data_IF_259585684858
#
_entry.id   IF_259585684858
#
_cell.length_a   1.000
_cell.length_b   1.000
_cell.length_c   1.000
_cell.angle_alpha   90.00
_cell.angle_beta   90.00
_cell.angle_gamma   90.00
#
_symmetry.space_group_name_H-M   'P 1'
#
loop_
_entity.id
_entity.type
_entity.pdbx_description
1 polymer ?
#
# COMPACT_ATOMS: atom_id res chain seq x y z
N UNK A 1 47.58 30.22 72.58
CA UNK A 1 48.16 29.69 71.38
C UNK A 1 47.06 28.94 70.87
N UNK A 2 46.89 29.53 69.45
CA UNK A 2 45.84 29.14 68.53
C UNK A 2 46.03 27.76 68.43
N UNK A 3 44.96 26.66 68.10
CA UNK A 3 45.00 25.90 67.20
C UNK A 3 45.00 25.62 65.97
N UNK A 4 46.77 24.81 65.17
CA UNK A 4 46.94 24.52 64.08
C UNK A 4 45.59 23.69 63.32
N UNK A 5 44.90 24.93 62.05
CA UNK A 5 43.99 23.80 61.14
C UNK A 5 44.62 23.52 60.67
N UNK A 6 43.96 21.80 60.63
CA UNK A 6 44.13 20.81 59.32
C UNK A 6 43.77 21.09 58.03
N UNK A 7 44.67 20.93 56.73
CA UNK A 7 43.71 21.29 55.76
C UNK A 7 42.90 20.09 55.29
N UNK A 8 42.84 18.87 55.88
CA UNK A 8 41.74 17.90 56.10
C UNK A 8 40.93 17.19 56.50
N UNK A 9 40.32 18.24 57.39
CA UNK A 9 39.69 18.09 58.71
C UNK A 9 38.19 17.93 57.86
N UNK A 10 38.07 18.77 56.61
CA UNK A 10 36.55 18.85 55.75
C UNK A 10 36.35 17.62 54.94
N UNK A 11 37.48 16.83 54.51
CA UNK A 11 37.46 15.90 53.45
C UNK A 11 36.90 14.62 53.88
N UNK A 12 36.73 14.62 55.17
CA UNK A 12 36.49 13.17 55.99
C UNK A 12 34.86 12.50 55.68
N UNK A 13 33.93 13.59 55.08
CA UNK A 13 32.45 13.49 54.93
C UNK A 13 31.71 13.98 53.62
N UNK A 14 32.59 13.44 52.34
CA UNK A 14 32.28 13.36 51.67
C UNK A 14 32.02 12.29 50.95
N UNK A 15 30.66 11.39 51.29
CA UNK A 15 30.26 10.55 50.89
C UNK A 15 29.61 10.68 49.43
N UNK A 16 30.86 10.57 48.07
CA UNK A 16 30.09 10.56 46.14
C UNK A 16 29.00 9.64 46.44
N UNK A 17 27.71 9.86 46.72
CA UNK A 17 26.38 9.16 46.58
C UNK A 17 27.02 9.10 44.63
N UNK A 18 26.55 8.06 44.04
CA UNK A 18 26.19 8.00 42.53
C UNK A 18 25.08 8.95 42.13
N UNK A 19 25.62 9.85 41.02
CA UNK A 19 24.58 10.80 40.38
C UNK A 19 22.92 9.97 40.04
N UNK A 20 21.95 10.45 40.68
CA UNK A 20 20.68 10.01 39.95
C UNK A 20 20.24 10.82 38.94
N UNK A 21 19.90 10.01 37.42
CA UNK A 21 19.04 10.79 37.17
C UNK A 21 17.84 11.38 36.91
N UNK A 22 17.96 12.26 38.12
CA UNK A 22 16.20 12.84 38.61
C UNK A 22 16.72 14.05 38.50
N UNK A 23 15.53 15.01 38.22
CA UNK A 23 15.85 16.55 38.33
C UNK A 23 15.87 16.83 40.00
N UNK A 24 17.11 17.86 39.74
CA UNK A 24 17.61 18.34 40.89
C UNK A 24 16.14 19.28 41.88
N UNK A 25 16.48 18.85 42.96
CA UNK A 25 14.99 19.58 44.03
C UNK A 25 15.32 20.85 44.50
N UNK A 26 14.14 21.78 43.77
CA UNK A 26 14.44 23.69 43.45
C UNK A 26 14.92 23.82 44.77
N UNK A 27 14.99 23.51 45.90
CA UNK A 27 16.09 23.89 47.62
C UNK A 27 17.46 23.85 46.97
N UNK A 28 17.79 22.07 46.32
CA UNK A 28 18.65 22.44 46.03
C UNK A 28 19.61 23.50 44.89
N UNK A 29 19.02 23.51 43.71
CA UNK A 29 19.34 24.12 42.90
C UNK A 29 19.72 25.64 43.34
N UNK A 30 18.97 26.36 44.04
CA UNK A 30 19.08 27.89 44.50
C UNK A 30 20.68 27.43 45.93
N UNK A 31 21.08 26.65 45.95
CA UNK A 31 21.99 26.12 47.11
C UNK A 31 23.58 25.76 46.39
N UNK A 32 23.06 25.64 45.12
CA UNK A 32 24.37 24.88 44.18
C UNK A 32 24.48 26.02 42.74
N UNK A 33 23.39 26.93 42.61
CA UNK A 33 23.23 27.77 41.84
C UNK A 33 24.01 29.38 42.55
N UNK A 34 25.74 29.35 42.67
CA UNK A 34 26.84 29.85 43.09
C UNK A 34 26.26 31.78 42.77
N UNK A 35 25.46 31.94 41.72
CA UNK A 35 25.41 33.31 41.10
C UNK A 35 23.98 33.85 41.03
N UNK A 36 22.78 33.18 41.36
CA UNK A 36 21.80 33.57 41.23
C UNK A 36 20.54 32.69 39.84
N UNK A 37 18.97 32.94 39.88
CA UNK A 37 18.50 32.23 38.84
C UNK A 37 19.22 32.37 37.48
N UNK A 38 20.17 31.45 37.05
CA UNK A 38 20.37 31.17 35.82
C UNK A 38 19.97 30.18 34.60
N UNK A 39 19.15 29.94 34.09
CA UNK A 39 18.71 29.46 32.95
C UNK A 39 19.61 29.07 31.88
N UNK A 40 20.00 27.39 31.67
CA UNK A 40 20.60 26.84 30.89
C UNK A 40 20.10 26.68 29.09
N UNK A 41 20.29 27.48 28.44
CA UNK A 41 19.80 27.13 27.46
C UNK A 41 20.38 27.22 25.93
N UNK A 42 20.92 25.74 25.24
CA UNK A 42 22.19 24.94 24.53
C UNK A 42 23.41 25.13 25.11
N UNK A 43 23.66 25.04 26.25
CA UNK A 43 25.14 24.86 27.10
C UNK A 43 25.51 26.71 27.19
N UNK A 44 24.48 27.76 27.02
CA UNK A 44 24.97 29.08 27.38
C UNK A 44 23.86 28.99 28.70
N UNK A 45 24.68 29.87 29.42
CA UNK A 45 23.75 30.01 31.10
C UNK A 45 24.00 31.85 30.94
N UNK A 46 22.36 31.82 30.68
CA UNK A 46 21.57 33.19 30.38
C UNK A 46 20.81 33.56 31.37
N UNK A 47 21.11 34.92 32.14
CA UNK A 47 20.66 35.84 33.11
C UNK A 47 19.42 36.41 32.89
N UNK A 48 18.26 36.09 32.94
CA UNK A 48 17.15 36.74 32.25
C UNK A 48 16.44 37.44 34.00
N UNK A 49 15.82 38.22 33.76
CA UNK A 49 15.15 38.91 34.80
C UNK A 49 13.87 38.28 34.69
N UNK A 50 13.26 37.84 36.17
CA UNK A 50 12.05 37.13 36.34
C UNK A 50 10.42 37.87 35.54
N UNK A 51 10.71 38.85 35.83
CA UNK A 51 9.77 39.97 35.19
C UNK A 51 9.68 39.42 33.64
N UNK A 52 10.88 39.69 32.77
CA UNK A 52 10.93 39.67 30.82
C UNK A 52 10.84 38.17 30.82
N UNK A 53 11.23 37.40 31.44
CA UNK A 53 11.17 35.87 31.04
C UNK A 53 9.36 35.45 31.38
N UNK A 54 8.57 35.72 31.69
CA UNK A 54 7.67 36.03 32.69
C UNK A 54 6.64 35.95 31.48
N UNK A 55 6.78 37.31 30.57
CA UNK A 55 6.32 38.32 29.82
C UNK A 55 6.70 37.25 28.36
N UNK A 56 8.13 37.09 28.17
CA UNK A 56 8.41 36.44 26.54
C UNK A 56 7.88 34.86 27.04
N UNK A 57 8.02 33.95 27.89
CA UNK A 57 7.22 33.42 27.89
C UNK A 57 5.94 33.11 27.67
N UNK A 58 5.10 33.70 28.69
CA UNK A 58 3.42 34.02 28.04
C UNK A 58 3.46 34.26 26.11
N UNK A 59 4.11 35.54 26.07
CA UNK A 59 3.87 35.81 24.54
C UNK A 59 4.26 34.36 23.22
N UNK A 60 5.31 33.58 23.94
CA UNK A 60 6.06 32.40 23.18
C UNK A 60 4.80 31.54 22.94
N UNK A 61 4.02 31.24 24.05
CA UNK A 61 3.38 30.28 24.43
C UNK A 61 1.95 30.69 23.45
N UNK A 62 1.35 32.12 23.54
CA UNK A 62 0.43 32.47 23.07
C UNK A 62 0.42 32.30 21.47
N UNK A 63 2.23 32.55 20.67
CA UNK A 63 2.19 32.73 19.62
C UNK A 63 2.18 31.03 18.91
N UNK A 64 2.63 30.24 19.84
CA UNK A 64 2.76 28.82 19.63
C UNK A 64 1.20 28.28 19.34
N UNK A 65 0.62 28.80 20.29
CA UNK A 65 -0.97 28.30 20.82
C UNK A 65 -1.65 27.99 19.72
N UNK A 66 -1.31 29.76 18.96
CA UNK A 66 -2.43 30.67 17.49
C UNK A 66 -1.87 29.18 16.71
N UNK A 67 -0.21 29.36 16.12
CA UNK A 67 0.27 28.96 15.56
C UNK A 67 -0.03 27.52 15.66
N UNK A 68 -0.11 26.61 16.19
CA UNK A 68 -0.71 24.93 16.26
C UNK A 68 -1.79 24.88 15.81
N UNK A 69 -3.05 26.14 16.21
CA UNK A 69 -4.64 25.71 16.32
C UNK A 69 -4.28 25.94 14.58
N UNK A 70 -3.59 27.08 13.99
CA UNK A 70 -3.91 27.44 12.44
C UNK A 70 -3.11 26.21 11.85
N UNK A 71 -2.30 25.88 12.16
CA UNK A 71 -1.24 24.57 11.15
C UNK A 71 -2.71 23.41 11.47
N UNK A 72 -3.45 23.01 12.37
CA UNK A 72 -3.96 22.34 12.59
C UNK A 72 -5.69 22.17 11.80
N UNK A 73 -5.62 23.50 11.40
CA UNK A 73 -7.22 24.00 11.00
C UNK A 73 -6.69 23.43 9.46
N UNK A 74 -5.50 24.17 9.19
CA UNK A 74 -5.22 23.79 7.81
C UNK A 74 -4.92 22.68 6.85
N UNK A 75 -4.35 21.76 8.12
CA UNK A 75 -4.14 20.36 7.93
C UNK A 75 -5.53 19.52 7.74
N UNK A 76 -6.19 20.29 8.42
CA UNK A 76 -7.74 19.55 8.32
C UNK A 76 -8.64 19.91 7.34
N UNK A 77 -8.11 20.99 6.77
CA UNK A 77 -8.88 21.39 5.22
C UNK A 77 -8.18 21.00 4.40
N UNK A 78 -6.62 20.89 4.28
CA UNK A 78 -6.69 20.55 3.02
C UNK A 78 -6.68 18.82 3.01
N UNK A 79 -6.39 17.75 3.95
CA UNK A 79 -7.20 16.53 3.93
C UNK A 79 -8.86 16.02 3.86
N UNK A 80 -9.64 17.06 3.96
CA UNK A 80 -10.71 17.37 3.64
C UNK A 80 -11.16 17.35 2.15
N UNK A 81 -10.54 18.56 1.54
CA UNK A 81 -10.77 19.03 0.37
C UNK A 81 -10.33 17.43 -0.69
N UNK A 82 -9.02 17.37 -0.36
CA UNK A 82 -8.31 15.70 -0.95
C UNK A 82 -9.30 14.60 -0.97
N UNK A 83 -9.97 14.24 0.34
CA UNK A 83 -11.08 13.04 0.18
C UNK A 83 -12.27 13.45 -0.56
N UNK A 84 -12.95 14.83 -0.61
CA UNK A 84 -13.89 15.56 -1.11
C UNK A 84 -13.49 14.72 -2.95
N UNK A 85 -12.33 15.62 -3.02
CA UNK A 85 -11.85 15.08 -4.55
C UNK A 85 -11.82 13.87 -5.04
N UNK A 86 -11.17 13.19 -3.78
CA UNK A 86 -11.12 11.77 -4.24
C UNK A 86 -12.33 11.05 -4.36
N UNK A 87 -13.55 11.58 -3.80
CA UNK A 87 -14.64 10.96 -3.70
C UNK A 87 -15.38 11.13 -4.72
N UNK A 88 -15.15 12.59 -5.28
CA UNK A 88 -15.70 13.36 -6.68
C UNK A 88 -15.45 12.60 -7.79
N UNK A 89 -13.69 12.34 -7.52
CA UNK A 89 -12.91 11.46 -8.78
C UNK A 89 -13.65 9.85 -9.10
N UNK A 90 -14.05 9.36 -7.86
CA UNK A 90 -14.94 8.18 -7.50
C UNK A 90 -15.84 8.36 -8.14
N UNK A 91 -16.80 9.25 -7.60
CA UNK A 91 -18.29 9.15 -7.99
C UNK A 91 -18.28 9.43 -9.93
N UNK A 92 -17.27 10.57 -10.24
CA UNK A 92 -17.34 10.52 -11.51
C UNK A 92 -17.05 9.73 -12.53
N UNK A 93 -16.20 8.34 -11.73
CA UNK A 93 -15.85 7.21 -12.84
C UNK A 93 -16.74 6.66 -12.41
N UNK A 94 -17.52 6.54 -11.37
CA UNK A 94 -19.11 5.46 -11.07
C UNK A 94 -20.01 5.62 -11.99
N UNK A 95 -20.15 7.43 -12.01
CA UNK A 95 -21.35 7.85 -13.00
C UNK A 95 -20.75 7.52 -14.55
N UNK A 96 -20.24 8.19 -14.94
CA UNK A 96 -19.71 8.45 -16.11
C UNK A 96 -18.98 6.90 -16.57
N UNK A 97 -18.70 6.54 -16.44
CA UNK A 97 -18.13 4.90 -16.32
C UNK A 97 -18.78 3.59 -15.53
N UNK A 98 -20.16 4.09 -16.13
CA UNK A 98 -21.27 2.85 -15.97
C UNK A 98 -20.48 1.73 -16.52
N UNK A 99 -19.80 0.64 -15.96
CA UNK A 99 -18.60 -0.02 -16.95
C UNK A 99 -19.03 -0.87 -17.82
N UNK A 100 -20.79 -1.21 -17.80
CA UNK A 100 -21.75 -1.57 -18.88
C UNK A 100 -21.63 -0.80 -19.86
N UNK A 101 -21.74 0.17 -19.75
CA UNK A 101 -21.90 1.18 -21.54
C UNK A 101 -21.03 1.62 -21.81
N UNK A 102 -19.51 1.65 -21.23
CA UNK A 102 -17.92 1.77 -22.04
C UNK A 102 -17.78 0.76 -22.68
N UNK A 103 -18.34 -0.89 -22.39
CA UNK A 103 -17.78 -1.80 -23.17
C UNK A 103 -18.75 -2.01 -24.06
N UNK A 104 -20.40 -1.68 -23.77
CA UNK A 104 -21.10 -1.77 -24.61
C UNK A 104 -21.35 -0.62 -25.95
N UNK A 105 -21.05 0.16 -25.45
CA UNK A 105 -20.54 0.95 -26.72
C UNK A 105 -19.80 1.35 -27.21
N UNK A 106 -18.22 0.70 -26.93
CA UNK A 106 -17.14 0.19 -27.73
C UNK A 106 -17.33 -0.81 -28.54
N UNK A 107 -18.22 -1.51 -28.32
CA UNK A 107 -18.80 -2.58 -29.30
C UNK A 107 -19.29 -2.02 -30.55
N UNK A 108 -20.53 -1.45 -30.06
CA UNK A 108 -21.90 -0.51 -30.99
C UNK A 108 -21.45 0.19 -31.58
N UNK A 109 -20.57 1.30 -31.05
CA UNK A 109 -20.16 2.26 -31.96
C UNK A 109 -19.45 2.30 -33.07
N UNK A 110 -18.96 1.38 -33.41
CA UNK A 110 -17.74 0.94 -34.71
C UNK A 110 -19.37 0.72 -34.90
N UNK A 111 -20.13 -0.18 -34.85
CA UNK A 111 -21.01 -1.11 -35.57
C UNK A 111 -22.07 -0.08 -36.34
N UNK A 112 -22.78 1.30 -35.47
CA UNK A 112 -23.44 2.17 -35.36
C UNK A 112 -22.46 3.12 -37.10
N UNK A 113 -21.48 3.67 -36.75
CA UNK A 113 -20.15 4.38 -37.46
C UNK A 113 -20.49 3.29 -38.91
N UNK A 114 -20.06 2.41 -39.04
CA UNK A 114 -19.97 1.68 -39.95
C UNK A 114 -21.77 1.39 -40.76
N UNK A 115 -22.86 1.67 -39.79
CA UNK A 115 -23.93 1.56 -40.46
C UNK A 115 -24.44 3.17 -41.28
N UNK A 116 -23.88 3.74 -40.81
CA UNK A 116 -24.00 4.93 -40.87
C UNK A 116 -23.07 5.60 -42.44
N UNK A 117 -21.76 4.83 -42.17
CA UNK A 117 -20.88 5.26 -43.61
C UNK A 117 -21.93 4.61 -44.82
N UNK A 118 -22.27 3.01 -44.95
CA UNK A 118 -22.59 1.96 -45.98
C UNK A 118 -24.44 2.45 -46.08
N UNK A 119 -24.82 3.13 -45.53
CA UNK A 119 -26.09 4.13 -45.54
C UNK A 119 -26.92 4.28 -47.09
N UNK A 120 -26.08 4.65 -47.86
CA UNK A 120 -26.30 4.84 -49.18
C UNK A 120 -25.80 3.81 -50.22
N UNK A 121 -25.58 2.76 -49.69
CA UNK A 121 -25.11 1.67 -50.81
C UNK A 121 -25.89 0.46 -50.53
N UNK A 122 -26.25 -0.48 -51.70
CA UNK A 122 -27.51 -1.41 -51.84
C UNK A 122 -27.42 -2.34 -50.98
N UNK A 123 -28.62 -2.98 -50.19
CA UNK A 123 -29.17 -3.38 -49.05
C UNK A 123 -27.89 -4.81 -48.79
N UNK A 124 -27.43 -5.67 -49.50
CA UNK A 124 -26.78 -6.50 -49.28
C UNK A 124 -25.26 -6.01 -48.63
N UNK A 125 -24.83 -5.09 -49.73
CA UNK A 125 -23.39 -4.45 -48.79
C UNK A 125 -23.34 -3.79 -47.37
N UNK A 126 -24.42 -3.18 -47.46
CA UNK A 126 -25.33 -2.84 -45.74
C UNK A 126 -24.77 -3.84 -44.93
N UNK A 127 -25.36 -4.88 -45.16
CA UNK A 127 -25.55 -6.11 -44.45
C UNK A 127 -24.22 -6.93 -44.36
N UNK A 128 -23.53 -6.97 -45.08
CA UNK A 128 -22.45 -7.82 -45.21
C UNK A 128 -21.19 -6.53 -44.25
N UNK A 129 -20.96 -5.47 -44.76
CA UNK A 129 -20.20 -4.56 -43.95
C UNK A 129 -20.56 -4.65 -42.58
N UNK A 130 -21.52 -4.06 -41.82
CA UNK A 130 -21.74 -3.88 -40.70
C UNK A 130 -21.95 -5.07 -39.94
N UNK A 131 -22.26 -6.63 -40.31
CA UNK A 131 -21.82 -7.71 -39.93
C UNK A 131 -20.25 -8.37 -39.67
N UNK A 132 -19.64 -8.16 -40.33
CA UNK A 132 -18.03 -8.16 -40.40
C UNK A 132 -17.71 -7.28 -39.24
N UNK A 133 -18.12 -5.76 -39.26
CA UNK A 133 -18.09 -5.15 -38.06
C UNK A 133 -18.03 -5.30 -36.78
N UNK A 134 -19.80 -6.19 -36.89
CA UNK A 134 -19.84 -6.32 -35.43
C UNK A 134 -19.00 -7.71 -35.11
N UNK A 135 -19.08 -8.63 -35.90
CA UNK A 135 -18.30 -9.73 -36.01
C UNK A 135 -16.57 -9.29 -35.13
N UNK A 136 -16.06 -8.54 -35.81
CA UNK A 136 -14.57 -8.38 -35.16
C UNK A 136 -14.97 -7.38 -33.95
N UNK A 137 -15.97 -6.45 -34.11
CA UNK A 137 -16.07 -5.65 -32.94
C UNK A 137 -16.28 -6.57 -31.84
N UNK A 138 -17.49 -7.24 -31.31
CA UNK A 138 -17.30 -8.69 -30.93
C UNK A 138 -16.05 -9.23 -30.24
N UNK A 139 -15.28 -9.80 -31.38
CA UNK A 139 -14.20 -10.64 -30.72
C UNK A 139 -13.22 -10.25 -30.11
N UNK A 140 -13.05 -8.36 -30.38
CA UNK A 140 -11.59 -8.13 -30.12
C UNK A 140 -12.12 -7.22 -28.68
N UNK A 141 -13.44 -6.71 -28.41
CA UNK A 141 -14.16 -6.13 -27.26
C UNK A 141 -15.02 -6.67 -26.10
N UNK A 142 -15.27 -8.19 -26.43
CA UNK A 142 -15.62 -8.98 -25.14
C UNK A 142 -14.70 -9.62 -24.65
N UNK A 143 -14.00 -10.14 -24.67
CA UNK A 143 -13.06 -10.72 -23.80
C UNK A 143 -12.39 -9.40 -22.76
N UNK A 144 -12.87 -7.86 -23.47
CA UNK A 144 -12.21 -6.84 -22.25
C UNK A 144 -13.25 -7.09 -21.37
N UNK A 145 -14.48 -6.51 -21.86
CA UNK A 145 -15.36 -6.39 -21.17
C UNK A 145 -16.16 -7.26 -20.00
N UNK A 146 -15.50 -8.79 -20.10
CA UNK A 146 -15.92 -9.62 -19.45
C UNK A 146 -14.88 -10.19 -18.62
N UNK A 147 -14.02 -9.51 -18.67
CA UNK A 147 -13.07 -9.38 -17.52
C UNK A 147 -13.30 -8.16 -16.79
N UNK A 148 -13.40 -7.37 -17.53
CA UNK A 148 -14.21 -6.03 -16.16
C UNK A 148 -15.23 -6.36 -15.35
N UNK A 149 -16.33 -7.08 -16.12
CA UNK A 149 -17.84 -7.45 -15.53
C UNK A 149 -17.03 -8.40 -14.38
N UNK A 150 -16.61 -9.88 -14.61
CA UNK A 150 -15.94 -10.63 -13.93
C UNK A 150 -15.51 -10.26 -12.82
N UNK A 151 -14.68 -9.08 -12.69
CA UNK A 151 -13.60 -8.69 -11.47
C UNK A 151 -14.89 -7.83 -11.07
N UNK A 152 -15.75 -7.23 -11.14
CA UNK A 152 -16.59 -6.36 -10.21
C UNK A 152 -17.95 -7.11 -9.11
N UNK A 153 -17.83 -8.45 -10.45
CA UNK A 153 -18.85 -9.38 -9.89
C UNK A 153 -18.13 -9.89 -8.74
N UNK A 154 -16.80 -10.48 -8.63
CA UNK A 154 -16.13 -10.78 -7.32
C UNK A 154 -15.91 -10.12 -6.58
N UNK A 155 -15.64 -8.76 -6.92
CA UNK A 155 -15.82 -7.98 -5.73
C UNK A 155 -17.00 -7.55 -4.98
N UNK A 156 -18.11 -7.44 -5.44
CA UNK A 156 -19.31 -7.71 -4.94
C UNK A 156 -19.90 -8.66 -3.93
N UNK A 157 -19.20 -10.43 -4.91
CA UNK A 157 -19.37 -11.00 -4.24
C UNK A 157 -18.81 -11.25 -3.05
N UNK A 158 -17.20 -11.05 -2.95
CA UNK A 158 -16.69 -10.97 -1.82
C UNK A 158 -17.42 -9.88 -0.31
N UNK A 159 -17.94 -8.81 -1.05
CA UNK A 159 -18.57 -7.66 -0.27
C UNK A 159 -19.75 -8.30 0.50
N UNK A 160 -20.35 -9.18 -0.43
CA UNK A 160 -22.02 -9.39 0.44
C UNK A 160 -22.06 -10.94 0.69
N UNK A 161 -20.85 -11.87 0.17
CA UNK A 161 -21.16 -13.54 0.31
C UNK A 161 -19.66 -13.95 0.01
N UNK A 162 -18.61 -13.71 1.22
CA UNK A 162 -17.24 -13.95 1.58
C UNK A 162 -17.43 -15.55 1.66
N UNK A 163 -18.10 -16.21 1.91
CA UNK A 163 -18.12 -17.88 1.90
C UNK A 163 -18.13 -18.64 0.58
N UNK A 164 -18.65 -17.90 -0.27
CA UNK A 164 -19.10 -18.41 -1.75
C UNK A 164 -17.69 -17.78 -2.48
N UNK A 165 -16.98 -16.62 -2.54
CA UNK A 165 -16.01 -16.22 -3.13
C UNK A 165 -15.05 -17.25 -2.39
N UNK A 166 -14.56 -17.76 -1.21
CA UNK A 166 -13.48 -18.82 -1.00
C UNK A 166 -13.52 -20.10 -1.31
N UNK A 167 -15.12 -20.51 -1.63
CA UNK A 167 -15.25 -21.82 -1.72
C UNK A 167 -15.05 -21.82 -3.63
N UNK A 168 -15.38 -20.50 -3.82
CA UNK A 168 -14.59 -20.35 -5.61
C UNK A 168 -13.34 -20.90 -5.99
N UNK A 169 -12.53 -19.61 -4.78
CA UNK A 169 -10.94 -19.90 -4.81
C UNK A 169 -10.62 -21.36 -4.55
N UNK A 170 -11.48 -22.09 -3.80
CA UNK A 170 -10.57 -23.53 -3.22
C UNK A 170 -10.81 -24.58 -4.71
N UNK A 171 -11.67 -24.48 -5.04
CA UNK A 171 -12.50 -24.78 -5.96
C UNK A 171 -11.05 -24.64 -7.51
N UNK A 172 -10.71 -23.25 -8.00
CA UNK A 172 -9.93 -22.90 -9.08
C UNK A 172 -8.33 -23.76 -8.54
N UNK A 173 -8.23 -23.57 -6.89
CA UNK A 173 -7.07 -24.31 -6.43
C UNK A 173 -6.86 -25.90 -6.97
N UNK A 174 -7.82 -26.59 -6.79
CA UNK A 174 -8.03 -27.78 -6.87
C UNK A 174 -7.99 -28.16 -8.27
N UNK A 175 -8.51 -27.22 -9.12
CA UNK A 175 -8.54 -27.74 -10.51
C UNK A 175 -7.21 -27.16 -10.83
N UNK A 176 -6.52 -26.18 -10.68
CA UNK A 176 -4.93 -26.23 -10.90
C UNK A 176 -4.50 -27.68 -10.77
N UNK A 177 -3.87 -27.84 -9.43
CA UNK A 177 -3.65 -28.69 -9.00
C UNK A 177 -3.48 -30.26 -9.81
N UNK A 178 -4.81 -30.19 -10.61
CA UNK A 178 -5.12 -31.41 -11.52
C UNK A 178 -4.47 -31.21 -12.63
N UNK A 179 -4.79 -30.25 -12.68
CA UNK A 179 -3.75 -29.57 -13.85
C UNK A 179 -2.38 -29.94 -14.01
N UNK A 180 -1.46 -29.85 -12.92
CA UNK A 180 -0.75 -29.91 -12.51
C UNK A 180 -0.12 -31.44 -12.56
N UNK A 181 -1.17 -32.08 -11.62
CA UNK A 181 -1.18 -33.78 -11.82
C UNK A 181 -1.19 -34.48 -13.17
N UNK A 182 -2.36 -33.93 -14.23
CA UNK A 182 -2.00 -34.25 -15.20
C UNK A 182 -1.14 -34.17 -16.25
N UNK A 183 -0.20 -32.73 -16.10
CA UNK A 183 1.34 -32.46 -16.61
C UNK A 183 2.26 -33.83 -16.49
N UNK A 184 2.27 -33.88 -14.84
CA UNK A 184 3.71 -34.55 -14.68
C UNK A 184 3.27 -36.15 -15.20
N UNK A 185 2.05 -36.41 -14.59
CA UNK A 185 1.38 -37.89 -15.39
C UNK A 185 1.76 -37.92 -16.94
N UNK A 186 1.63 -36.94 -17.92
CA UNK A 186 1.87 -37.27 -19.09
C UNK A 186 3.09 -37.28 -19.43
N UNK A 187 4.11 -36.20 -18.65
CA UNK A 187 5.67 -36.37 -18.67
C UNK A 187 6.11 -37.39 -17.72
N UNK A 188 5.68 -38.25 -17.08
CA UNK A 188 6.13 -40.01 -16.52
C UNK A 188 5.94 -40.67 -17.93
N UNK A 189 4.46 -40.76 -18.24
CA UNK A 189 4.10 -42.08 -19.25
C UNK A 189 5.04 -41.29 -20.46
N UNK A 190 5.17 -40.42 -20.88
CA UNK A 190 6.38 -40.28 -21.84
C UNK A 190 7.93 -40.70 -21.47
N UNK A 191 8.00 -40.68 -20.16
CA UNK A 191 9.77 -40.95 -20.09
C UNK A 191 9.59 -42.47 -19.85
N UNK A 192 8.31 -42.81 -19.41
CA UNK A 192 8.29 -44.54 -19.33
C UNK A 192 8.08 -45.26 -20.79
N UNK A 193 7.63 -44.77 -21.26
CA UNK A 193 7.50 -45.14 -22.98
C UNK A 193 9.04 -45.22 -23.53
N UNK A 194 9.66 -43.94 -23.21
CA UNK A 194 10.78 -44.12 -23.71
C UNK A 194 11.64 -45.08 -23.16
N UNK A 195 12.10 -45.26 -21.73
CA UNK A 195 12.78 -46.38 -21.59
C UNK A 195 12.46 -47.80 -21.27
N UNK A 196 10.68 -48.22 -22.15
CA UNK A 196 10.60 -49.31 -22.74
C UNK A 196 11.22 -49.30 -23.71
N UNK A 197 11.03 -48.75 -24.54
CA UNK A 197 11.38 -48.71 -25.97
C UNK A 197 12.73 -48.90 -26.10
N UNK A 198 13.75 -48.22 -25.19
CA UNK A 198 15.26 -48.09 -25.34
C UNK A 198 15.34 -49.59 -24.80
N UNK A 199 15.08 -50.39 -23.35
CA UNK A 199 14.46 -51.39 -22.63
C UNK A 199 14.54 -52.55 -24.07
N UNK A 200 13.66 -52.38 -24.87
CA UNK A 200 13.21 -53.39 -25.93
C UNK A 200 14.00 -53.53 -26.93
N UNK A 201 14.88 -52.31 -27.41
CA UNK A 201 16.02 -52.26 -28.29
C UNK A 201 17.23 -53.19 -27.90
N UNK A 202 18.07 -52.98 -26.19
CA UNK A 202 19.08 -53.40 -26.00
C UNK A 202 18.37 -54.59 -25.82
N UNK A 203 17.27 -55.43 -25.57
CA UNK A 203 16.97 -57.24 -25.36
C UNK A 203 17.15 -57.44 -26.60
N UNK A 204 16.78 -56.81 -27.82
CA UNK A 204 16.56 -57.28 -29.16
C UNK A 204 18.32 -57.33 -29.83
N UNK A 205 19.30 -56.25 -29.36
CA UNK A 205 20.48 -56.23 -29.69
C UNK A 205 20.73 -57.64 -28.84
N UNK A 206 20.66 -57.84 -27.52
CA UNK A 206 21.42 -58.93 -27.17
C UNK A 206 20.77 -60.35 -27.55
N UNK A 207 20.05 -60.42 -27.90
CA UNK A 207 19.41 -61.88 -28.42
C UNK A 207 20.11 -61.76 -30.15
N UNK A 208 20.10 -60.69 -30.56
CA UNK A 208 21.00 -61.00 -31.96
C UNK A 208 22.06 -61.18 -31.34
N UNK A 209 23.07 -60.98 -30.53
CA UNK A 209 24.53 -61.00 -30.51
C UNK A 209 24.86 -62.13 -29.81
N UNK A 210 23.32 -63.29 -29.26
CA UNK A 210 24.14 -64.58 -28.62
C UNK A 210 23.39 -65.56 -29.94
N UNK A 211 23.08 -65.44 -31.06
CA UNK A 211 23.23 -66.11 -32.34
C UNK A 211 24.27 -66.02 -33.11
#
# INVERSE_FOLDING_TARGET
MAPRRSFYEDDELVTTKPGINAEIQPELKQQESAHGNISFVDGMGVRTTPYLEKQANAFRHYVHDKASVLLAELGTQKTAVANEWANLQSKINDTILDPVFPGVVSFVFPILVTNVFVAKRALPLRFLASSLVAGVSLKYNMPLTYLASKGKLAAWEKENFPELHKQQGDLFQIAHVWVQDAKVLRDDAKLDLQKSVHDARIALIKALDDE
#
